data_IF_271458727103
#
_entry.id   IF_271458727103
#
_cell.length_a   1.000
_cell.length_b   1.000
_cell.length_c   1.000
_cell.angle_alpha   90.00
_cell.angle_beta   90.00
_cell.angle_gamma   90.00
#
_symmetry.space_group_name_H-M   'P 1'
#
loop_
_entity.id
_entity.type
_entity.pdbx_description
1 polymer ?
#
# COMPACT_ATOMS: atom_id res chain seq x y z
N UNK A 1 10.88 9.10 -21.52
CA UNK A 1 9.07 9.11 -20.44
C UNK A 1 8.34 8.62 -21.98
N UNK A 2 8.39 9.24 -23.06
CA UNK A 2 7.39 9.38 -23.99
C UNK A 2 7.84 7.76 -24.97
N UNK A 3 8.51 7.17 -24.83
CA UNK A 3 8.93 5.62 -25.66
C UNK A 3 7.74 4.79 -24.71
N UNK A 4 7.48 5.10 -23.32
CA UNK A 4 6.48 4.20 -22.45
C UNK A 4 4.78 4.79 -23.00
N UNK A 5 4.95 5.78 -23.18
CA UNK A 5 3.42 6.45 -23.89
C UNK A 5 3.16 5.59 -24.97
N UNK A 6 4.09 5.77 -25.76
CA UNK A 6 3.80 5.68 -26.96
C UNK A 6 3.85 3.73 -27.14
N UNK A 7 4.31 3.15 -26.53
CA UNK A 7 4.09 2.04 -26.10
C UNK A 7 2.59 1.36 -26.08
N UNK A 8 2.27 2.10 -24.84
CA UNK A 8 1.01 1.95 -24.17
C UNK A 8 -0.24 2.41 -25.43
N UNK A 9 0.27 3.06 -26.31
CA UNK A 9 -0.55 3.96 -27.10
C UNK A 9 -0.94 2.66 -28.08
N UNK A 10 -0.08 1.95 -28.49
CA UNK A 10 0.35 0.85 -30.35
C UNK A 10 -0.98 0.14 -30.24
N UNK A 11 -1.74 -0.48 -29.11
CA UNK A 11 -2.53 -1.06 -29.39
C UNK A 11 -3.84 -0.29 -29.33
N UNK A 12 -3.82 0.35 -29.77
CA UNK A 12 -4.89 1.27 -29.71
C UNK A 12 -5.27 2.22 -31.06
N UNK A 13 -4.19 2.09 -32.01
CA UNK A 13 -3.82 2.73 -32.35
C UNK A 13 -3.93 4.69 -32.82
N UNK A 14 -3.89 5.10 -31.74
CA UNK A 14 -3.97 6.30 -31.02
C UNK A 14 -2.17 6.87 -31.26
N UNK A 15 -2.09 7.74 -31.63
CA UNK A 15 -0.69 8.52 -31.52
C UNK A 15 -1.07 9.58 -30.15
N UNK A 16 0.19 9.86 -29.85
CA UNK A 16 0.74 10.77 -28.56
C UNK A 16 0.36 12.17 -29.15
N UNK A 17 0.50 12.38 -30.19
CA UNK A 17 0.26 13.58 -31.07
C UNK A 17 -1.27 13.82 -31.41
N UNK A 18 -2.20 12.62 -31.76
CA UNK A 18 -4.03 13.14 -31.58
C UNK A 18 -4.17 13.16 -30.83
N UNK A 19 -3.56 12.43 -29.24
CA UNK A 19 -3.93 13.10 -28.07
C UNK A 19 -3.82 14.28 -27.72
N UNK A 20 -2.58 15.02 -27.78
CA UNK A 20 -2.20 16.19 -27.87
C UNK A 20 -3.04 16.95 -28.23
N UNK A 21 -3.20 16.88 -29.71
CA UNK A 21 -4.47 18.11 -29.90
C UNK A 21 -6.00 17.77 -29.90
N UNK A 22 -6.21 16.38 -29.12
CA UNK A 22 -7.87 16.69 -28.57
C UNK A 22 -7.63 16.29 -27.27
N UNK A 23 -7.47 17.49 -26.17
CA UNK A 23 -7.73 17.10 -24.90
C UNK A 23 -9.10 16.58 -24.59
N UNK A 24 -9.74 17.21 -25.07
CA UNK A 24 -10.97 16.13 -25.19
C UNK A 24 -10.94 14.84 -24.93
N UNK A 25 -10.13 14.54 -25.31
CA UNK A 25 -9.85 12.67 -25.66
C UNK A 25 -10.20 12.11 -27.20
N UNK A 26 -9.59 11.08 -27.75
CA UNK A 26 -9.96 10.95 -28.85
C UNK A 26 -10.69 9.19 -28.69
N UNK A 27 -11.74 8.31 -29.22
CA UNK A 27 -12.45 7.82 -29.02
C UNK A 27 -11.05 6.63 -29.76
N UNK A 28 -11.05 5.50 -29.29
CA UNK A 28 -10.47 4.42 -28.91
C UNK A 28 -10.62 3.39 -30.84
N UNK A 29 -9.58 3.21 -32.05
CA UNK A 29 -10.34 2.45 -33.17
C UNK A 29 -10.10 0.98 -33.05
N UNK A 30 -10.05 0.81 -31.87
CA UNK A 30 -10.11 -0.90 -31.65
C UNK A 30 -10.95 -0.82 -30.50
N UNK A 31 -12.11 -1.34 -30.84
CA UNK A 31 -13.41 -1.43 -29.98
C UNK A 31 -13.25 -3.29 -29.94
N UNK A 32 -12.52 -3.67 -28.34
CA UNK A 32 -12.82 -4.86 -27.81
C UNK A 32 -14.44 -5.41 -27.62
N UNK A 33 -14.88 -6.11 -28.13
CA UNK A 33 -16.38 -6.54 -27.70
C UNK A 33 -15.78 -7.25 -26.25
N UNK A 34 -17.07 -6.66 -25.33
CA UNK A 34 -17.12 -7.32 -23.91
C UNK A 34 -17.01 -8.79 -23.93
N UNK A 35 -16.14 -9.85 -23.95
CA UNK A 35 -16.29 -11.22 -23.88
C UNK A 35 -16.66 -11.69 -22.95
N UNK A 36 -17.98 -12.36 -23.24
CA UNK A 36 -18.70 -13.55 -22.53
C UNK A 36 -18.17 -14.73 -22.14
N UNK A 37 -17.63 -15.28 -21.22
CA UNK A 37 -17.26 -16.86 -21.60
C UNK A 37 -16.08 -16.82 -21.95
N UNK A 38 -15.14 -15.77 -21.67
CA UNK A 38 -13.60 -16.06 -22.52
C UNK A 38 -12.95 -17.55 -22.20
N UNK A 39 -13.54 -17.67 -20.97
CA UNK A 39 -12.16 -18.88 -20.69
C UNK A 39 -12.98 -20.30 -21.01
N UNK A 40 -14.21 -20.62 -21.48
CA UNK A 40 -15.04 -21.30 -21.97
C UNK A 40 -14.24 -21.67 -23.30
N UNK A 41 -13.97 -20.59 -24.27
CA UNK A 41 -13.08 -21.06 -25.73
C UNK A 41 -12.01 -20.57 -25.82
N UNK A 42 -11.57 -19.31 -25.05
CA UNK A 42 -9.66 -19.65 -24.80
C UNK A 42 -8.82 -19.92 -23.95
N UNK A 43 -9.28 -20.98 -23.08
CA UNK A 43 -9.22 -21.32 -21.99
C UNK A 43 -8.38 -20.49 -21.16
N UNK A 44 -7.50 -21.12 -19.57
CA UNK A 44 -6.62 -19.87 -19.12
C UNK A 44 -5.54 -20.15 -19.41
N UNK A 45 -4.21 -18.75 -19.51
CA UNK A 45 -3.30 -18.73 -19.65
C UNK A 45 -2.31 -19.50 -18.46
N UNK A 46 -2.39 -20.83 -18.72
CA UNK A 46 -1.61 -21.08 -16.88
C UNK A 46 -1.05 -22.63 -18.39
N UNK A 47 -0.02 -23.41 -17.74
CA UNK A 47 0.25 -24.30 -18.32
C UNK A 47 -0.91 -25.27 -18.62
N UNK A 48 -1.48 -25.62 -17.65
CA UNK A 48 -2.38 -27.03 -17.76
C UNK A 48 -3.35 -26.24 -18.79
N UNK A 49 -4.17 -25.14 -19.10
CA UNK A 49 -4.88 -24.46 -19.76
C UNK A 49 -6.26 -24.16 -18.78
N UNK A 50 -5.94 -24.66 -17.47
CA UNK A 50 -6.74 -24.97 -16.12
C UNK A 50 -7.12 -23.80 -15.28
N UNK A 51 -7.61 -23.33 -14.06
CA UNK A 51 -7.20 -22.66 -13.05
C UNK A 51 -6.40 -23.57 -12.18
N UNK A 52 -5.23 -23.00 -11.72
CA UNK A 52 -4.31 -23.52 -11.24
C UNK A 52 -4.29 -23.24 -9.66
N UNK A 53 -4.18 -23.70 -8.54
CA UNK A 53 -4.66 -23.50 -6.90
C UNK A 53 -3.05 -23.63 -6.67
N UNK A 54 -2.22 -24.96 -7.26
CA UNK A 54 -0.91 -24.96 -7.27
C UNK A 54 0.00 -24.47 -8.62
N UNK A 55 0.84 -23.79 -8.33
CA UNK A 55 1.33 -22.69 -9.46
C UNK A 55 2.66 -23.64 -10.33
N UNK A 56 2.74 -24.36 -11.46
CA UNK A 56 3.37 -24.81 -11.77
C UNK A 56 4.95 -24.55 -11.92
N UNK A 57 4.55 -23.24 -12.61
CA UNK A 57 6.04 -22.38 -12.47
C UNK A 57 6.52 -22.07 -11.49
N UNK A 58 5.68 -21.96 -10.65
CA UNK A 58 6.47 -21.58 -9.13
C UNK A 58 7.56 -22.84 -8.62
N UNK A 59 7.05 -23.89 -8.78
CA UNK A 59 6.89 -25.49 -8.62
C UNK A 59 8.44 -25.86 -9.66
N UNK A 60 8.94 -25.01 -10.15
CA UNK A 60 10.35 -25.33 -11.03
C UNK A 60 11.30 -24.39 -10.38
N UNK A 61 10.76 -23.45 -9.11
CA UNK A 61 11.97 -22.77 -8.82
C UNK A 61 11.95 -23.21 -6.82
N UNK A 62 11.23 -24.77 -7.12
CA UNK A 62 11.22 -24.79 -5.11
C UNK A 62 12.52 -25.31 -5.00
N UNK A 63 13.29 -25.89 -5.56
CA UNK A 63 14.94 -26.28 -5.22
C UNK A 63 16.22 -24.96 -5.41
N UNK A 64 15.83 -24.74 -6.06
CA UNK A 64 16.97 -23.72 -6.84
C UNK A 64 16.18 -22.01 -5.62
N UNK A 65 15.16 -21.54 -4.99
CA UNK A 65 14.24 -20.65 -4.71
C UNK A 65 13.50 -21.18 -3.02
N UNK A 66 13.24 -22.15 -3.28
CA UNK A 66 12.47 -22.32 -1.46
C UNK A 66 11.33 -22.30 -2.29
N UNK A 67 10.61 -21.77 -3.51
CA UNK A 67 9.43 -21.16 -3.21
C UNK A 67 8.35 -22.61 -3.50
N UNK A 68 7.00 -22.85 -2.95
CA UNK A 68 6.32 -23.43 -3.07
C UNK A 68 5.18 -23.15 -4.34
N UNK A 69 5.02 -23.85 -4.69
CA UNK A 69 3.60 -23.93 -5.80
C UNK A 69 2.30 -23.48 -5.23
N UNK A 70 1.97 -24.10 -3.98
CA UNK A 70 0.97 -23.68 -3.50
C UNK A 70 1.25 -22.63 -2.57
N UNK A 71 0.27 -21.83 -2.17
CA UNK A 71 0.94 -20.46 -1.91
C UNK A 71 0.21 -21.07 0.07
N UNK A 72 1.58 -20.88 0.87
CA UNK A 72 2.06 -21.26 2.41
C UNK A 72 2.21 -19.83 3.19
N UNK A 73 1.24 -19.99 3.97
CA UNK A 73 1.15 -18.70 5.17
C UNK A 73 2.98 -18.58 5.62
N UNK A 74 3.57 -17.46 5.57
CA UNK A 74 4.68 -17.62 5.71
C UNK A 74 4.44 -15.96 7.67
N UNK A 75 5.09 -16.11 8.68
CA UNK A 75 4.77 -14.88 9.59
C UNK A 75 6.01 -14.37 9.04
N UNK A 76 5.03 -12.80 8.66
CA UNK A 76 5.95 -11.71 8.31
C UNK A 76 6.97 -11.50 9.09
N UNK A 77 6.92 -11.86 10.60
CA UNK A 77 7.64 -11.78 11.58
C UNK A 77 9.08 -12.23 11.75
N UNK A 78 8.84 -13.27 11.38
CA UNK A 78 10.01 -14.10 10.82
C UNK A 78 11.01 -13.88 9.29
N UNK A 79 10.37 -13.48 8.68
CA UNK A 79 10.58 -13.03 7.29
C UNK A 79 11.47 -12.02 7.16
N UNK A 80 10.94 -10.61 8.11
CA UNK A 80 12.07 -9.31 8.29
C UNK A 80 13.12 -9.83 9.01
N UNK A 81 14.50 -9.50 9.22
CA UNK A 81 15.29 -9.13 9.91
C UNK A 81 14.83 -7.25 10.43
N UNK A 82 13.42 -7.02 11.18
CA UNK A 82 13.91 -5.57 11.91
C UNK A 82 13.78 -6.35 13.66
N UNK A 83 14.41 -5.33 13.65
CA UNK A 83 15.10 -5.33 16.01
C UNK A 83 13.42 -5.17 16.54
N UNK A 84 13.37 -6.05 17.01
CA UNK A 84 11.72 -5.74 17.64
C UNK A 84 11.52 -5.36 19.20
N UNK A 85 12.68 -5.73 19.56
CA UNK A 85 12.65 -4.74 20.50
C UNK A 85 12.72 -3.14 20.80
N UNK A 86 13.04 -2.59 19.61
CA UNK A 86 13.40 -1.29 19.40
C UNK A 86 11.79 -0.84 18.10
N UNK A 87 11.21 -1.96 17.55
CA UNK A 87 10.05 -1.74 16.35
C UNK A 87 9.09 -2.83 16.96
N UNK A 88 8.45 -2.58 18.56
CA UNK A 88 7.57 -3.91 19.19
C UNK A 88 6.32 -3.68 18.73
N UNK A 89 5.94 -2.89 17.46
CA UNK A 89 4.31 -2.41 16.89
C UNK A 89 4.37 -2.86 15.67
N UNK A 90 3.38 -3.65 15.01
CA UNK A 90 3.02 -3.36 13.84
C UNK A 90 2.56 -2.47 13.09
N UNK A 91 2.96 -2.17 11.79
CA UNK A 91 2.66 -1.15 11.61
C UNK A 91 1.83 -1.13 9.86
N UNK A 92 0.26 -1.08 10.11
CA UNK A 92 -0.71 -1.27 8.95
C UNK A 92 -0.86 0.27 8.29
N UNK A 93 -0.62 0.00 7.02
CA UNK A 93 -0.51 1.38 6.39
C UNK A 93 -2.16 1.50 4.71
N UNK A 94 -2.62 0.12 5.39
CA UNK A 94 -3.20 -0.58 3.86
C UNK A 94 -4.58 0.45 3.66
N UNK A 95 -5.29 1.85 4.35
CA UNK A 95 -6.35 1.61 4.39
C UNK A 95 -6.61 3.21 3.63
N UNK A 96 -7.58 3.63 2.83
CA UNK A 96 -7.39 4.93 2.62
C UNK A 96 -8.46 5.83 3.04
N UNK A 97 -8.83 6.65 3.48
CA UNK A 97 -9.89 7.70 3.83
C UNK A 97 -10.93 8.15 2.69
N UNK A 98 -11.88 7.91 2.93
CA UNK A 98 -13.42 8.27 1.96
C UNK A 98 -12.90 9.73 1.30
N UNK A 99 -12.83 10.63 1.76
CA UNK A 99 -12.49 11.68 1.13
C UNK A 99 -11.47 12.14 0.60
N UNK A 100 -10.06 11.50 0.78
CA UNK A 100 -8.92 11.68 0.35
C UNK A 100 -8.82 10.76 -1.15
N UNK A 101 -9.49 10.07 -0.91
CA UNK A 101 -9.47 8.66 -2.01
C UNK A 101 -8.07 8.31 -2.75
N UNK A 102 -7.17 8.04 -1.56
CA UNK A 102 -5.56 8.16 -1.62
C UNK A 102 -5.08 9.48 -1.60
N UNK A 103 -4.07 9.89 -2.77
CA UNK A 103 -4.21 11.06 -2.71
C UNK A 103 -4.41 11.88 -3.66
N UNK A 104 -5.51 11.51 -4.46
CA UNK A 104 -6.30 12.21 -5.48
C UNK A 104 -6.93 13.69 -5.26
N UNK A 105 -7.28 13.92 -3.56
CA UNK A 105 -7.95 14.56 -3.65
C UNK A 105 -7.66 15.63 -2.74
N UNK A 106 -6.55 15.46 -2.00
CA UNK A 106 -5.43 16.00 -0.96
C UNK A 106 -5.50 17.85 -1.04
N UNK A 107 -5.49 17.91 -2.82
CA UNK A 107 -5.00 18.83 -3.39
C UNK A 107 -6.75 20.05 -3.60
N UNK A 108 -7.52 19.45 -3.20
CA UNK A 108 -8.82 19.49 -3.17
C UNK A 108 -9.03 20.94 -1.85
N UNK A 109 -9.18 21.71 -1.53
CA UNK A 109 -8.92 22.81 0.01
C UNK A 109 -10.23 22.43 0.72
N UNK A 110 -11.24 22.33 0.00
CA UNK A 110 -12.54 22.15 1.14
C UNK A 110 -12.25 20.09 1.61
N UNK A 111 -11.71 19.41 0.47
CA UNK A 111 -11.95 18.34 0.96
C UNK A 111 -10.30 17.93 2.21
N UNK A 112 -9.54 18.69 2.04
CA UNK A 112 -7.99 18.63 2.82
C UNK A 112 -8.60 18.77 3.90
N UNK A 113 -9.36 20.14 4.19
CA UNK A 113 -10.14 20.78 5.33
C UNK A 113 -10.82 19.93 5.89
N UNK A 114 -10.87 18.75 5.75
CA UNK A 114 -12.01 17.68 6.82
C UNK A 114 -10.86 16.86 7.50
N UNK A 115 -9.37 17.44 6.91
CA UNK A 115 -8.43 16.25 7.60
C UNK A 115 -6.90 17.26 7.61
N UNK A 116 -7.09 17.82 8.58
CA UNK A 116 -6.06 19.15 8.80
C UNK A 116 -4.20 18.25 9.40
N UNK A 117 -4.65 16.54 9.91
CA UNK A 117 -3.22 16.05 10.41
C UNK A 117 -3.71 14.63 10.02
N UNK A 118 -2.26 13.79 9.78
CA UNK A 118 -2.70 12.43 10.11
C UNK A 118 -2.71 11.97 10.67
N UNK A 119 -3.73 11.20 10.92
CA UNK A 119 -4.10 10.36 12.02
C UNK A 119 -3.32 9.21 12.53
N UNK A 120 -3.70 8.32 13.18
CA UNK A 120 -2.42 7.36 14.07
C UNK A 120 -3.25 6.73 15.03
N UNK A 121 -4.01 5.85 14.34
CA UNK A 121 -4.91 4.86 15.14
C UNK A 121 -4.45 3.97 16.35
N UNK A 122 -4.12 4.22 17.26
CA UNK A 122 -3.66 2.85 18.38
C UNK A 122 -4.83 2.17 19.51
N UNK A 123 -4.72 0.88 19.92
CA UNK A 123 -5.54 0.36 20.63
C UNK A 123 -5.16 1.17 22.08
N UNK A 124 -6.51 1.34 22.73
CA UNK A 124 -6.30 1.71 24.04
C UNK A 124 -5.30 1.11 25.02
N UNK A 125 -5.23 -0.10 25.35
CA UNK A 125 -3.88 -1.04 26.02
C UNK A 125 -2.69 -0.27 25.61
N UNK A 126 -2.64 0.06 24.23
CA UNK A 126 -1.08 0.16 23.84
C UNK A 126 -0.68 1.76 23.76
N UNK A 127 -2.10 2.88 23.99
CA UNK A 127 -2.24 4.32 24.59
C UNK A 127 -1.87 4.42 25.76
N UNK A 128 -2.55 3.26 26.73
CA UNK A 128 -1.82 3.52 28.00
C UNK A 128 -0.34 2.95 28.39
N UNK A 129 0.02 2.09 27.66
CA UNK A 129 1.12 1.34 27.71
C UNK A 129 2.11 2.27 27.38
N UNK A 130 2.20 3.45 26.62
CA UNK A 130 2.63 4.19 25.69
C UNK A 130 2.54 5.69 26.44
N UNK A 131 1.93 5.75 27.49
CA UNK A 131 1.42 7.36 28.19
C UNK A 131 0.93 8.37 27.00
N UNK A 132 0.00 7.53 25.89
CA UNK A 132 -0.52 8.31 25.02
C UNK A 132 -2.16 8.28 25.11
N UNK A 133 -2.67 10.11 25.17
CA UNK A 133 -4.28 10.30 25.21
C UNK A 133 -4.77 10.75 23.95
N UNK A 134 -6.04 10.13 23.57
CA UNK A 134 -6.72 10.40 22.44
C UNK A 134 -6.18 12.34 22.07
N UNK A 135 -5.88 12.27 20.49
CA UNK A 135 -5.51 14.06 20.46
C UNK A 135 -3.98 14.38 20.76
N UNK A 136 -3.12 13.08 21.20
CA UNK A 136 -2.01 13.49 21.49
C UNK A 136 -0.84 13.65 20.14
N UNK A 137 -0.12 14.57 19.88
CA UNK A 137 0.98 14.83 18.71
C UNK A 137 1.65 13.32 19.11
N UNK A 138 2.03 12.74 18.26
CA UNK A 138 2.82 11.32 18.72
C UNK A 138 3.45 11.60 17.53
N UNK A 139 4.93 10.63 17.74
CA UNK A 139 5.73 10.73 16.69
C UNK A 139 5.72 8.80 16.20
N UNK A 140 5.88 8.26 15.37
CA UNK A 140 5.76 6.97 14.77
C UNK A 140 7.12 7.01 14.18
N UNK A 141 7.96 6.38 14.69
CA UNK A 141 9.03 5.48 13.77
C UNK A 141 9.21 4.40 13.28
N UNK A 142 9.98 4.17 12.17
CA UNK A 142 10.60 2.91 11.59
C UNK A 142 11.83 2.68 11.25
N UNK A 143 12.39 1.15 10.69
CA UNK A 143 14.06 1.23 11.03
C UNK A 143 14.77 2.47 9.61
N UNK A 144 13.54 2.75 8.57
CA UNK A 144 13.68 3.46 7.47
C UNK A 144 13.30 5.41 7.79
N UNK A 145 12.57 5.94 8.65
CA UNK A 145 12.19 6.97 8.91
C UNK A 145 11.10 7.15 9.79
N UNK A 146 10.46 8.54 9.98
CA UNK A 146 9.47 8.74 11.00
C UNK A 146 8.57 9.87 10.60
N UNK A 147 7.37 9.57 11.07
CA UNK A 147 6.06 10.82 11.20
C UNK A 147 5.42 11.28 11.91
N UNK A 148 4.97 12.51 11.91
CA UNK A 148 4.36 12.92 13.47
C UNK A 148 2.92 12.69 12.91
N UNK A 149 1.89 12.88 13.61
CA UNK A 149 0.57 12.94 13.80
C UNK A 149 -0.30 12.88 14.90
N UNK A 150 -2.01 12.84 14.67
CA UNK A 150 -2.17 13.53 15.99
C UNK A 150 -2.95 11.68 16.41
N UNK A 151 -2.31 11.05 17.62
CA UNK A 151 -3.14 9.56 18.42
C UNK A 151 -4.49 9.60 18.21
N UNK A 152 -5.36 8.85 17.76
CA UNK A 152 -6.72 8.67 18.01
C UNK A 152 -6.44 6.85 18.21
N UNK A 153 -7.33 7.22 19.58
CA UNK A 153 -7.51 5.89 20.64
C UNK A 153 -8.69 5.42 19.98
N UNK A 154 -8.23 3.77 19.66
CA UNK A 154 -9.85 3.59 19.19
C UNK A 154 -9.59 2.21 19.35
N UNK A 155 -10.88 1.53 19.82
CA UNK A 155 -11.21 0.25 20.04
C UNK A 155 -11.34 -0.72 19.42
N UNK A 156 -11.67 -0.46 18.41
CA UNK A 156 -11.57 -1.51 16.42
C UNK A 156 -10.45 -1.84 16.42
N UNK A 157 -9.20 -0.98 16.97
CA UNK A 157 -7.70 -1.41 16.59
C UNK A 157 -7.40 -2.83 17.35
N UNK A 158 -6.53 -3.73 17.20
CA UNK A 158 -6.17 -4.58 17.69
C UNK A 158 -4.38 -3.93 18.25
N UNK A 159 -4.20 -4.67 19.87
CA UNK A 159 -3.28 -4.75 20.70
C UNK A 159 -1.71 -4.64 20.24
N UNK A 160 -1.08 -3.88 19.89
CA UNK A 160 0.27 -4.05 19.29
C UNK A 160 0.38 -3.76 18.17
N UNK A 161 -0.74 -3.07 17.12
CA UNK A 161 -0.83 -2.43 15.65
C UNK A 161 -1.42 -0.90 15.59
N UNK A 162 -0.19 -0.30 15.41
CA UNK A 162 -0.47 0.97 14.79
C UNK A 162 -1.27 1.12 13.46
N UNK A 163 -1.92 1.79 13.17
CA UNK A 163 -2.50 2.32 11.87
C UNK A 163 -2.64 3.58 11.84
N UNK A 164 -2.10 3.46 10.15
CA UNK A 164 -1.89 5.09 9.54
C UNK A 164 -2.75 4.93 8.32
N UNK A 165 -3.49 5.89 7.51
CA UNK A 165 -3.94 6.22 6.93
C UNK A 165 -3.06 6.69 5.48
N UNK A 166 -3.11 5.85 4.13
CA UNK A 166 -2.06 6.78 3.55
C UNK A 166 -2.76 7.90 2.73
N UNK A 167 -2.13 8.95 2.18
CA UNK A 167 -2.67 9.80 1.37
C UNK A 167 -2.22 11.05 1.88
N UNK A 168 -1.71 10.93 2.85
CA UNK A 168 -1.82 12.40 3.32
C UNK A 168 -0.64 13.78 2.95
N UNK A 169 -0.95 14.83 3.05
CA UNK A 169 0.37 15.85 2.17
C UNK A 169 1.32 15.67 3.54
N UNK A 170 1.01 15.90 5.00
CA UNK A 170 2.17 15.94 5.81
C UNK A 170 2.07 14.64 6.63
N UNK A 171 3.20 14.08 6.62
CA UNK A 171 3.35 12.89 7.01
C UNK A 171 3.09 11.57 6.66
N UNK A 172 3.77 11.56 5.26
CA UNK A 172 3.03 10.22 4.13
C UNK A 172 3.38 9.02 4.86
N UNK A 173 3.06 8.00 5.18
CA UNK A 173 2.95 6.34 5.64
C UNK A 173 3.79 5.82 4.92
N UNK A 174 4.17 6.56 3.42
CA UNK A 174 5.12 5.48 2.71
C UNK A 174 6.77 6.37 3.17
N UNK A 175 6.40 6.95 4.09
CA UNK A 175 8.34 7.34 4.72
C UNK A 175 8.57 6.24 5.79
N UNK A 176 7.63 6.04 6.13
CA UNK A 176 8.19 4.52 7.15
C UNK A 176 8.02 3.15 6.46
N UNK A 177 8.06 3.06 5.27
CA UNK A 177 8.01 1.63 4.48
C UNK A 177 9.58 1.95 3.93
N UNK A 178 10.23 0.55 3.95
CA UNK A 178 11.62 0.52 3.29
C UNK A 178 10.69 -0.19 1.78
N UNK A 179 11.55 0.69 0.94
CA UNK A 179 10.94 0.24 -0.46
C UNK A 179 12.06 -1.53 -0.94
N UNK A 180 12.76 -1.43 -0.20
CA UNK A 180 13.43 -2.83 -0.67
C UNK A 180 12.77 -3.75 0.11
N UNK A 181 11.86 -3.78 0.98
CA UNK A 181 11.31 -4.97 1.59
C UNK A 181 10.20 -5.19 0.81
N UNK A 182 10.02 -6.00 0.05
CA UNK A 182 9.05 -6.34 -1.39
C UNK A 182 9.00 -7.87 -1.25
N UNK A 183 7.95 -8.26 -1.59
CA UNK A 183 7.53 -9.69 -2.05
C UNK A 183 8.65 -10.19 -3.05
N UNK A 184 9.30 -11.36 -2.87
CA UNK A 184 9.89 -11.89 -3.69
C UNK A 184 9.44 -12.41 -4.94
N UNK A 185 8.10 -12.84 -4.73
CA UNK A 185 7.56 -13.00 -6.08
C UNK A 185 6.94 -12.09 -6.62
N UNK A 186 5.68 -11.06 -5.88
CA UNK A 186 5.10 -10.36 -6.69
C UNK A 186 5.88 -8.80 -6.40
N UNK A 187 6.71 -8.69 -5.68
CA UNK A 187 7.52 -7.13 -5.48
C UNK A 187 6.56 -6.20 -5.11
N UNK A 188 5.53 -7.02 -3.89
CA UNK A 188 4.27 -5.86 -3.52
C UNK A 188 5.33 -5.55 -2.02
N UNK A 189 5.56 -4.36 -1.77
CA UNK A 189 5.46 -3.61 -0.57
C UNK A 189 4.84 -4.83 0.45
N UNK A 190 5.65 -4.30 1.87
CA UNK A 190 4.80 -4.82 3.25
C UNK A 190 3.97 -3.94 3.85
N UNK A 191 3.10 -3.15 3.42
CA UNK A 191 2.19 -2.10 3.42
C UNK A 191 1.24 -2.19 5.02
N UNK A 192 0.85 -3.71 4.98
CA UNK A 192 -0.03 -4.49 6.21
C UNK A 192 1.38 -5.11 7.23
N UNK A 193 2.66 -5.21 7.37
CA UNK A 193 2.94 -6.54 7.56
C UNK A 193 4.54 -5.62 8.16
N UNK A 194 4.48 -4.56 8.39
CA UNK A 194 6.08 -4.42 8.90
C UNK A 194 5.74 -3.87 10.32
N UNK A 195 7.15 -2.72 10.71
CA UNK A 195 7.24 -2.83 12.10
C UNK A 195 7.50 -1.37 12.58
N UNK A 196 7.22 -0.57 13.74
CA UNK A 196 7.65 0.54 14.34
C UNK A 196 7.75 0.44 15.69
N UNK A 197 7.67 1.54 15.75
CA UNK A 197 7.72 2.40 17.48
C UNK A 197 6.95 3.48 17.66
N UNK A 198 6.17 4.12 18.80
CA UNK A 198 5.35 5.10 19.03
C UNK A 198 5.69 6.02 19.77
N UNK A 199 6.01 7.12 20.39
CA UNK A 199 6.51 8.01 21.45
C UNK A 199 5.08 9.42 21.18
N UNK A 200 5.15 9.45 22.91
CA UNK A 200 4.63 10.86 22.34
C UNK A 200 5.17 12.12 22.37
N UNK A 201 5.10 12.93 21.26
CA UNK A 201 5.96 14.36 20.89
C UNK A 201 6.12 15.45 21.91
N UNK A 202 7.65 15.51 22.19
CA UNK A 202 7.48 16.49 23.34
C UNK A 202 8.05 17.88 22.41
N UNK A 203 6.74 19.02 22.55
CA UNK A 203 6.71 19.78 22.08
C UNK A 203 5.61 20.06 21.47
N UNK A 204 5.36 21.73 21.27
CA UNK A 204 4.43 22.52 20.53
C UNK A 204 4.89 21.95 18.95
N UNK A 205 4.50 21.30 18.23
CA UNK A 205 4.58 21.19 16.66
C UNK A 205 3.84 22.18 16.31
N UNK A 206 4.59 23.38 15.44
CA UNK A 206 3.82 24.40 14.71
C UNK A 206 3.29 23.64 13.54
N UNK A 207 1.64 23.84 13.37
CA UNK A 207 0.50 23.43 12.61
C UNK A 207 0.90 23.94 11.46
#
# INVERSE_FOLDING_TARGET
>A
MYKRQEYILEPSGITLEELRAHPEGVKGRVIIPPAFKTYEKERFHTPSGKVEFVSQILERYKESHGYSGLPEYRDFREVWEIDREEYPLILNTGSRKPQLFHARTYRVAWLAGLEKATLIEIHPEDAEKYGIEDGDMVRVSSPVGSICGIATVYLNSQPGIVHIYHGNAKGEANDLIDRNYLDPISGFPGYKSYFCTIEKEKGEVKA
#
